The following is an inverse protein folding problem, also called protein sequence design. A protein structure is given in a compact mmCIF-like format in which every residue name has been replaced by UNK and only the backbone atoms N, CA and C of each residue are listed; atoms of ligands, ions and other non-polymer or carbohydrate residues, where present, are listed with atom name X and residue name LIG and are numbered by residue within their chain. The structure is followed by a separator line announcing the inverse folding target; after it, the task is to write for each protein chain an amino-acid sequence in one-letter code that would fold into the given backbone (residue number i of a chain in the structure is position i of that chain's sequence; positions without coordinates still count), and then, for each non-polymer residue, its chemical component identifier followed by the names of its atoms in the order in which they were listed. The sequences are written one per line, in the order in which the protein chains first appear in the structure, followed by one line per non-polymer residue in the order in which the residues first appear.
data_IF_101083713039
#
_entry.id   IF_101083713039
#
_cell.length_a   1.000
_cell.length_b   1.000
_cell.length_c   1.000
_cell.angle_alpha   90.00
_cell.angle_beta   90.00
_cell.angle_gamma   90.00
#
_symmetry.space_group_name_H-M   'P 1'
#
loop_
_entity.id
_entity.type
_entity.pdbx_description
1 polymer ?
#
# COMPACT_ATOMS: atom_id res chain seq x y z
N UNK A 1 14.81 4.59 -24.86
CA UNK A 1 13.85 4.83 -23.61
C UNK A 1 14.60 3.19 -22.71
N UNK A 2 15.05 3.96 -21.47
CA UNK A 2 15.54 2.60 -20.62
C UNK A 2 13.78 2.08 -20.35
N UNK A 3 14.35 0.28 -20.57
CA UNK A 3 13.39 -0.36 -19.69
C UNK A 3 13.69 -0.19 -17.92
N UNK A 4 13.05 0.75 -17.30
CA UNK A 4 12.76 0.75 -16.23
C UNK A 4 11.99 -0.43 -15.55
N UNK A 5 12.11 -1.12 -14.87
CA UNK A 5 11.03 -2.40 -14.37
C UNK A 5 9.97 -1.53 -13.54
N UNK A 6 8.70 -2.17 -13.75
CA UNK A 6 7.40 -1.50 -13.31
C UNK A 6 7.47 -1.79 -12.07
N UNK A 7 7.28 -1.63 -10.87
CA UNK A 7 7.02 -1.88 -9.69
C UNK A 7 5.50 -1.89 -9.56
N UNK A 8 4.57 -2.89 -8.91
CA UNK A 8 3.39 -3.18 -9.51
C UNK A 8 2.83 -4.13 -10.03
N UNK A 9 1.41 -4.45 -10.28
CA UNK A 9 1.07 -5.42 -11.64
C UNK A 9 0.85 -4.53 -12.79
N UNK A 10 1.17 -5.27 -14.05
CA UNK A 10 1.56 -5.18 -15.27
C UNK A 10 0.24 -4.15 -15.97
N UNK A 11 -1.01 -4.65 -15.51
CA UNK A 11 -2.32 -4.14 -16.25
C UNK A 11 -2.64 -3.00 -15.83
N UNK A 12 -2.80 -2.60 -13.60
CA UNK A 12 -3.81 -2.20 -13.61
C UNK A 12 -2.58 -1.00 -12.64
N UNK A 13 -1.86 -0.94 -12.25
CA UNK A 13 -1.09 -0.14 -11.84
C UNK A 13 -1.00 1.38 -12.06
N UNK A 14 -0.62 1.46 -13.47
CA UNK A 14 -0.36 2.97 -14.06
C UNK A 14 -1.58 3.35 -14.10
N UNK A 15 -2.99 2.36 -14.52
CA UNK A 15 -4.35 2.94 -15.33
C UNK A 15 -4.97 3.01 -13.90
N UNK A 16 -5.26 2.24 -13.01
CA UNK A 16 -5.63 2.58 -11.73
C UNK A 16 -5.27 2.70 -10.15
N UNK A 17 -4.39 1.93 -9.74
CA UNK A 17 -3.65 1.24 -8.71
C UNK A 17 -2.76 2.51 -8.00
N UNK A 18 -2.27 3.16 -8.47
CA UNK A 18 -1.50 4.97 -8.52
C UNK A 18 -2.12 5.74 -9.20
N UNK A 19 -3.34 5.94 -10.33
CA UNK A 19 -3.84 7.02 -10.42
C UNK A 19 -5.61 7.58 -9.44
N UNK A 20 -6.01 6.40 -9.24
CA UNK A 20 -6.84 6.42 -8.20
C UNK A 20 -6.73 7.32 -7.01
N UNK A 21 -5.76 6.69 -6.25
CA UNK A 21 -5.03 7.20 -4.88
C UNK A 21 -4.56 8.44 -4.99
N UNK A 22 -4.12 8.68 -6.24
CA UNK A 22 -3.53 10.25 -6.47
C UNK A 22 -4.68 11.50 -6.82
N UNK A 23 -5.46 10.76 -7.66
CA UNK A 23 -6.71 11.48 -7.86
C UNK A 23 -6.68 12.05 -6.45
N UNK A 24 -7.13 10.80 -5.54
CA UNK A 24 -7.98 11.49 -4.33
C UNK A 24 -7.00 12.40 -3.29
N UNK A 25 -6.13 12.20 -3.27
CA UNK A 25 -4.96 13.41 -2.81
C UNK A 25 -5.00 14.25 -3.37
N UNK A 26 -5.26 14.74 -4.56
CA UNK A 26 -5.88 15.74 -5.18
C UNK A 26 -6.73 16.11 -4.81
N UNK A 27 -7.66 15.79 -5.15
CA UNK A 27 -8.75 16.00 -4.42
C UNK A 27 -8.68 17.15 -2.69
N UNK A 28 -8.15 16.58 -1.88
CA UNK A 28 -7.75 16.56 -0.76
C UNK A 28 -7.26 18.05 -0.89
N UNK A 29 -6.20 17.99 -1.35
CA UNK A 29 -5.53 19.34 -1.72
C UNK A 29 -6.50 20.27 -2.17
N UNK A 30 -7.33 20.00 -3.03
CA UNK A 30 -8.61 20.89 -3.75
C UNK A 30 -9.58 21.63 -2.91
N UNK A 31 -9.75 20.48 -2.26
CA UNK A 31 -10.89 20.92 -1.57
C UNK A 31 -10.99 21.09 0.52
N UNK A 32 -9.94 20.67 0.77
CA UNK A 32 -9.50 20.39 2.29
C UNK A 32 -10.09 19.54 2.94
N UNK A 33 -10.95 18.22 2.21
CA UNK A 33 -11.68 17.01 2.45
C UNK A 33 -11.17 16.16 2.59
N UNK A 34 -10.49 15.13 3.20
CA UNK A 34 -10.06 13.93 3.60
C UNK A 34 -11.13 13.26 2.40
N UNK A 35 -12.45 12.72 2.72
CA UNK A 35 -13.05 12.08 1.96
C UNK A 35 -14.41 12.95 1.37
N UNK A 36 -14.05 13.47 0.22
CA UNK A 36 -14.79 14.41 -0.52
C UNK A 36 -15.72 13.60 -1.49
N UNK A 37 -17.32 13.76 -1.43
CA UNK A 37 -18.42 13.36 -1.71
C UNK A 37 -18.58 12.98 -3.20
N UNK A 38 -17.93 13.69 -4.03
CA UNK A 38 -17.93 13.87 -5.50
C UNK A 38 -16.50 13.82 -6.15
N UNK A 39 -16.57 13.09 -7.44
CA UNK A 39 -15.79 12.46 -8.39
C UNK A 39 -16.04 13.44 -9.83
N UNK A 40 -15.70 14.72 -9.98
CA UNK A 40 -16.20 15.00 -11.04
C UNK A 40 -16.05 14.77 -12.13
N UNK A 41 -14.44 14.51 -12.44
CA UNK A 41 -13.49 13.78 -13.35
C UNK A 41 -13.71 12.08 -13.41
N UNK A 42 -14.34 11.62 -13.15
CA UNK A 42 -13.96 9.99 -12.87
C UNK A 42 -15.60 9.63 -13.85
N UNK A 43 -15.75 8.91 -14.79
CA UNK A 43 -17.20 8.38 -15.34
C UNK A 43 -18.25 9.05 -16.06
N UNK A 44 -17.48 10.44 -16.05
CA UNK A 44 -18.48 10.99 -15.93
C UNK A 44 -19.37 12.34 -15.24
N UNK A 45 -18.57 11.75 -13.52
CA UNK A 45 -18.82 12.64 -12.30
C UNK A 45 -19.97 11.74 -11.52
N UNK A 46 -19.33 11.16 -10.84
CA UNK A 46 -20.08 10.04 -9.26
C UNK A 46 -19.29 10.19 -8.26
N UNK A 47 -20.36 9.26 -7.23
CA UNK A 47 -19.20 9.35 -6.05
C UNK A 47 -18.30 8.91 -6.07
N UNK A 48 -17.53 9.42 -4.88
CA UNK A 48 -15.84 8.73 -4.78
C UNK A 48 -15.80 8.09 -4.02
N UNK A 49 -16.76 7.41 -3.15
CA UNK A 49 -17.03 6.23 -2.85
C UNK A 49 -16.72 4.74 -3.41
N UNK A 50 -17.32 5.17 -4.62
CA UNK A 50 -17.56 3.92 -5.63
C UNK A 50 -16.40 3.29 -5.99
N UNK A 51 -14.94 3.94 -5.52
CA UNK A 51 -13.79 4.05 -5.70
C UNK A 51 -12.77 3.51 -4.40
N UNK A 52 -13.73 3.19 -3.17
CA UNK A 52 -13.45 3.28 -2.42
C UNK A 52 -12.10 1.81 -1.87
N UNK A 53 -12.32 1.02 -2.32
CA UNK A 53 -11.37 0.44 -2.44
C UNK A 53 -10.02 0.12 -3.42
N UNK A 54 -9.99 1.47 -3.87
CA UNK A 54 -8.45 1.39 -4.47
C UNK A 54 -7.99 2.68 -3.33
N UNK A 55 -8.18 2.30 -2.42
CA UNK A 55 -7.52 3.21 -1.05
C UNK A 55 -7.94 4.15 -0.63
N UNK A 56 -9.24 4.57 -1.30
CA UNK A 56 -9.27 6.27 -0.22
C UNK A 56 -9.51 6.19 1.16
N UNK A 57 -9.86 4.93 1.72
CA UNK A 57 -9.44 4.85 3.53
C UNK A 57 -8.30 4.09 3.70
N UNK A 58 -7.31 3.50 2.99
CA UNK A 58 -5.96 3.54 3.09
C UNK A 58 -5.31 4.03 3.98
N UNK A 59 -4.76 3.60 5.24
CA UNK A 59 -3.40 4.45 5.77
C UNK A 59 -2.48 5.03 5.70
N UNK A 60 -1.81 4.18 4.47
CA UNK A 60 -1.12 4.29 3.40
C UNK A 60 -0.93 5.58 2.83
N UNK A 61 -2.28 5.73 1.99
CA UNK A 61 -2.41 6.40 0.91
C UNK A 61 -2.74 7.77 1.42
N UNK A 62 -3.45 7.95 2.69
CA UNK A 62 -3.67 9.00 4.09
C UNK A 62 -2.55 9.72 4.03
N UNK A 63 -1.78 8.94 4.86
CA UNK A 63 -0.12 9.18 5.04
C UNK A 63 0.47 10.19 3.60
N UNK A 64 0.21 9.54 2.74
CA UNK A 64 0.92 10.25 1.56
C UNK A 64 0.12 12.17 1.08
N UNK A 65 -0.67 12.14 1.88
CA UNK A 65 -0.99 13.57 1.74
C UNK A 65 -0.12 14.53 2.22
N UNK A 66 0.84 13.94 3.28
CA UNK A 66 1.34 14.60 4.41
C UNK A 66 2.97 14.85 3.21
N UNK A 67 2.99 14.30 1.99
CA UNK A 67 4.40 14.52 0.89
C UNK A 67 3.71 14.76 -0.44
N UNK A 68 3.54 15.67 -0.89
CA UNK A 68 2.85 16.50 -2.12
C UNK A 68 4.15 16.63 -3.32
N UNK A 69 4.98 16.52 -2.41
CA UNK A 69 6.09 16.14 -3.54
C UNK A 69 6.79 14.81 -4.22
N UNK A 70 6.12 14.02 -3.54
CA UNK A 70 6.62 12.32 -4.29
C UNK A 70 5.08 12.27 -4.99
N UNK A 71 5.63 11.73 -6.25
CA UNK A 71 4.37 10.83 -6.90
C UNK A 71 3.93 10.02 -6.27
N UNK A 72 2.71 9.32 -6.40
CA UNK A 72 2.32 7.91 -5.80
C UNK A 72 2.75 6.53 -6.16
N UNK A 73 3.08 6.96 -7.41
CA UNK A 73 3.83 5.55 -7.62
C UNK A 73 5.32 5.17 -6.95
N UNK A 74 5.93 6.24 -6.25
CA UNK A 74 7.20 6.52 -5.54
C UNK A 74 7.20 5.90 -4.56
N UNK A 75 5.63 6.63 -4.20
CA UNK A 75 5.23 6.33 -2.95
C UNK A 75 5.01 5.45 -2.91
N UNK A 76 4.23 4.52 -2.96
CA UNK A 76 3.70 3.20 -3.20
C UNK A 76 4.85 2.28 -3.20
N UNK A 77 5.87 2.19 -3.88
CA UNK A 77 7.24 1.65 -3.79
C UNK A 77 8.24 1.86 -2.45
N UNK A 78 8.43 3.17 -1.93
CA UNK A 78 8.74 3.04 -0.89
C UNK A 78 8.12 2.57 0.46
N UNK A 79 6.59 3.25 0.52
CA UNK A 79 5.70 2.06 1.53
C UNK A 79 5.97 0.75 1.19
N UNK A 80 5.22 -0.01 0.26
CA UNK A 80 5.85 -1.66 -0.11
C UNK A 80 7.11 -2.39 0.53
N UNK A 81 8.02 -1.49 0.51
CA UNK A 81 9.46 -2.00 1.35
C UNK A 81 9.18 -1.71 2.32
N UNK A 82 8.74 -0.43 3.28
CA UNK A 82 8.89 -0.30 4.71
C UNK A 82 8.20 -1.04 5.15
N UNK A 83 6.40 -1.34 4.85
CA UNK A 83 5.60 -2.58 5.73
C UNK A 83 5.89 -4.08 4.91
N UNK A 84 6.74 -4.38 4.09
CA UNK A 84 7.00 -5.64 4.15
C UNK A 84 8.32 -6.07 5.07
N UNK A 85 9.06 -4.80 4.87
CA UNK A 85 10.67 -4.80 6.09
C UNK A 85 9.99 -4.94 7.40
N UNK A 86 8.18 -3.88 8.06
CA UNK A 86 8.00 -3.88 9.06
C UNK A 86 7.33 -5.14 9.72
N UNK A 87 7.04 -5.54 8.34
CA UNK A 87 6.09 -7.42 8.82
C UNK A 87 6.92 -7.84 9.10
N UNK A 88 8.36 -8.48 8.47
CA UNK A 88 9.24 -9.84 8.53
C UNK A 88 9.93 -9.09 10.21
N UNK A 89 10.14 -8.20 10.14
CA UNK A 89 10.41 -7.53 11.84
C UNK A 89 9.20 -7.89 12.95
N UNK A 90 8.05 -7.69 12.94
CA UNK A 90 7.50 -7.92 13.56
C UNK A 90 6.73 -9.07 13.59
N UNK A 91 7.04 -10.04 12.87
CA UNK A 91 6.75 -11.51 12.62
C UNK A 91 7.90 -12.11 13.52
N UNK A 92 9.31 -11.44 13.00
CA UNK A 92 10.11 -12.67 14.24
C UNK A 92 9.98 -12.13 16.15
N UNK A 93 9.42 -10.69 16.51
CA UNK A 93 9.36 -11.10 17.38
C UNK A 93 7.89 -11.20 18.03
N UNK A 94 6.90 -11.50 17.15
CA UNK A 94 6.45 -12.32 17.66
C UNK A 94 6.84 -13.91 17.99
N UNK A 95 7.13 -14.49 16.68
CA UNK A 95 7.80 -15.50 17.05
C UNK A 95 9.10 -15.29 18.39
N UNK A 96 9.60 -14.76 18.71
CA UNK A 96 10.57 -15.09 19.33
C UNK A 96 10.18 -14.68 20.99
N UNK A 97 8.83 -14.49 20.82
CA UNK A 97 8.00 -14.97 22.10
C UNK A 97 7.67 -16.40 22.81
N UNK A 98 7.46 -17.09 21.91
CA UNK A 98 7.08 -18.10 21.43
C UNK A 98 8.12 -19.45 21.48
N UNK A 99 9.47 -19.04 20.55
CA UNK A 99 10.30 -20.01 20.31
C UNK A 99 11.57 -19.35 20.14
N UNK A 100 12.35 -19.90 20.25
CA UNK A 100 13.82 -19.99 19.89
C UNK A 100 14.15 -19.19 19.24
N UNK A 101 15.44 -18.23 19.30
CA UNK A 101 15.86 -16.78 18.40
C UNK A 101 15.95 -17.77 16.73
N UNK A 102 16.68 -18.90 16.55
CA UNK A 102 16.65 -19.59 15.53
C UNK A 102 15.41 -19.73 14.51
N UNK A 103 14.88 -20.21 15.20
CA UNK A 103 12.96 -20.75 14.51
C UNK A 103 12.48 -19.79 14.45
N UNK A 104 12.20 -18.56 15.21
CA UNK A 104 11.79 -16.90 14.91
C UNK A 104 12.40 -16.76 13.64
N UNK A 105 13.64 -16.08 13.45
CA UNK A 105 14.05 -15.79 11.90
C UNK A 105 13.55 -17.04 11.00
N UNK A 106 13.87 -18.14 11.04
CA UNK A 106 13.38 -19.08 10.06
C UNK A 106 11.88 -18.97 9.53
N UNK A 107 11.35 -18.70 10.63
CA UNK A 107 9.72 -17.99 10.62
C UNK A 107 9.60 -16.95 9.88
N UNK A 108 9.97 -15.86 10.42
CA UNK A 108 9.65 -14.22 9.50
C UNK A 108 10.44 -14.24 8.22
N UNK A 109 11.64 -15.00 7.92
CA UNK A 109 12.00 -15.27 6.66
C UNK A 109 11.02 -16.25 5.65
N UNK A 110 10.37 -17.45 6.19
CA UNK A 110 9.32 -18.01 5.68
C UNK A 110 8.26 -17.08 4.85
N UNK A 111 7.67 -16.10 5.91
CA UNK A 111 6.54 -15.53 5.51
C UNK A 111 7.07 -14.23 4.89
N UNK A 112 7.85 -13.72 4.49
CA UNK A 112 8.90 -12.45 4.21
C UNK A 112 8.87 -13.47 2.59
N UNK A 113 9.02 -14.78 2.61
CA UNK A 113 9.77 -15.28 1.17
C UNK A 113 8.31 -15.59 0.81
N UNK A 114 6.99 -15.72 1.15
CA UNK A 114 5.72 -16.20 0.78
C UNK A 114 5.41 -15.51 -0.47
N UNK A 115 4.86 -16.43 -1.58
CA UNK A 115 4.67 -15.91 -3.29
C UNK A 115 3.08 -14.88 -2.32
N UNK A 116 2.39 -15.27 -1.16
CA UNK A 116 1.15 -14.31 -0.92
C UNK A 116 1.85 -13.21 -0.62
N UNK A 117 2.56 -13.02 0.36
CA UNK A 117 3.15 -11.47 1.07
C UNK A 117 4.11 -10.62 -0.32
N UNK A 118 4.72 -11.73 -0.89
CA UNK A 118 5.91 -10.52 -1.84
C UNK A 118 4.36 -10.00 -2.80
N UNK A 119 3.46 -11.00 -3.40
CA UNK A 119 2.91 -10.70 -4.18
C UNK A 119 1.51 -9.24 -3.71
N UNK A 120 1.19 -9.32 -2.51
CA UNK A 120 0.59 -8.49 -2.13
C UNK A 120 1.11 -6.85 -2.24
N UNK A 121 2.32 -7.03 -1.35
CA UNK A 121 3.27 -6.54 -1.33
C UNK A 121 3.65 -5.48 -2.75
N UNK A 122 4.26 -6.23 -3.99
CA UNK A 122 4.21 -6.08 -4.71
C UNK A 122 3.51 -5.23 -5.65
N UNK A 123 2.24 -6.04 -5.92
CA UNK A 123 1.22 -5.89 -6.79
C UNK A 123 -0.05 -4.92 -6.42
N UNK A 124 -0.19 -4.88 -5.19
CA UNK A 124 -1.51 -4.62 -4.47
C UNK A 124 -1.27 -4.40 -2.97
N UNK A 125 0.07 -3.65 -3.03
CA UNK A 125 0.08 -2.73 -1.57
C UNK A 125 -1.19 -2.13 -0.74
N UNK A 126 -2.15 -1.58 -1.61
CA UNK A 126 -3.62 -0.41 -1.42
C UNK A 126 -4.30 -1.33 -0.95
N UNK A 127 -4.44 -2.45 -1.12
CA UNK A 127 -5.74 -3.62 -0.67
C UNK A 127 -5.27 -4.62 -0.10
N UNK A 128 -4.19 -4.81 0.16
CA UNK A 128 -3.46 -5.81 1.21
C UNK A 128 -2.38 -5.47 1.93
N UNK A 129 -2.57 -4.94 3.07
CA UNK A 129 -1.25 -4.61 4.23
C UNK A 129 -1.41 -5.79 5.39
N UNK A 130 -0.51 -6.25 5.35
CA UNK A 130 -0.40 -7.43 6.58
C UNK A 130 0.62 -7.00 8.01
N UNK A 131 0.77 -5.31 7.88
CA UNK A 131 1.21 -4.83 9.16
C UNK A 131 0.42 -4.97 9.98
N UNK A 132 -1.06 -4.23 9.58
CA UNK A 132 -2.22 -4.42 11.00
C UNK A 132 -2.63 -5.53 11.72
N UNK A 133 -2.10 -6.70 10.69
CA UNK A 133 -2.43 -8.05 11.48
C UNK A 133 -1.62 -8.27 12.00
N UNK A 134 -0.53 -8.05 11.83
CA UNK A 134 1.00 -8.34 12.94
C UNK A 134 1.30 -7.37 13.98
N UNK A 135 0.65 -6.26 13.69
CA UNK A 135 0.43 -5.18 15.13
C UNK A 135 -0.39 -5.98 16.18
N UNK A 136 -1.03 -6.27 15.88
CA UNK A 136 -2.22 -6.93 16.31
C UNK A 136 -1.93 -8.39 17.05
N UNK A 137 -1.13 -9.36 16.88
CA UNK A 137 -0.53 -10.72 17.18
C UNK A 137 0.49 -10.12 18.19
#
# INVERSE_FOLDING_TARGET
MGRHGIFGAKVDWLSQHSVLPDYFRQQFYKTGQFFPEYAANIGGGQNIYNFACYGLYSPLVLLSYAFPFLSMEVWFQIMGILTHTADGVLCFFWLNRHLKKPYGICGAMVLMCSSAVVYHTYAQVMFVDYLPFLLLM
#
